data_IF_512683780254
#
_entry.id   IF_512683780254
#
_cell.length_a   1.000
_cell.length_b   1.000
_cell.length_c   1.000
_cell.angle_alpha   90.00
_cell.angle_beta   90.00
_cell.angle_gamma   90.00
#
_symmetry.space_group_name_H-M   'P 1'
#
loop_
_entity.id
_entity.type
_entity.pdbx_description
1 polymer ?
#
# COMPACT_ATOMS: atom_id res chain seq x y z
N UNK A 1 13.90 -27.42 77.30
CA UNK A 1 12.87 -26.84 75.78
C UNK A 1 11.69 -28.18 75.42
N UNK A 2 10.68 -27.89 75.53
CA UNK A 2 9.61 -28.86 75.13
C UNK A 2 9.03 -29.24 73.89
N UNK A 3 9.04 -30.08 73.39
CA UNK A 3 8.45 -30.85 71.92
C UNK A 3 7.67 -29.65 71.24
N UNK A 4 6.79 -28.90 72.21
CA UNK A 4 5.47 -28.28 71.58
C UNK A 4 6.26 -26.86 71.28
N UNK A 5 6.94 -26.32 71.40
CA UNK A 5 7.16 -25.04 70.81
C UNK A 5 7.78 -24.94 69.40
N UNK A 6 8.62 -26.10 68.83
CA UNK A 6 8.90 -26.25 67.91
C UNK A 6 7.47 -26.84 66.20
N UNK A 7 6.31 -27.20 66.97
CA UNK A 7 5.24 -27.79 66.20
C UNK A 7 4.79 -26.18 65.71
N UNK A 8 4.28 -25.43 66.83
CA UNK A 8 4.07 -23.87 66.08
C UNK A 8 4.56 -22.96 65.29
N UNK A 9 6.10 -23.05 64.98
CA UNK A 9 6.65 -22.43 64.11
C UNK A 9 6.69 -22.75 62.74
N UNK A 10 6.65 -24.05 62.47
CA UNK A 10 6.57 -24.80 60.99
C UNK A 10 5.14 -24.97 60.43
N UNK A 11 3.29 -24.12 61.45
CA UNK A 11 2.50 -24.12 60.89
C UNK A 11 2.46 -22.81 59.80
N UNK A 12 3.20 -21.54 60.32
CA UNK A 12 2.97 -19.99 59.61
C UNK A 12 3.40 -20.06 58.61
N UNK A 13 4.40 -21.19 57.70
CA UNK A 13 5.25 -20.46 56.62
C UNK A 13 4.51 -20.98 55.23
N UNK A 14 3.33 -22.40 55.48
CA UNK A 14 2.94 -22.44 54.45
C UNK A 14 1.20 -21.96 53.94
N UNK A 15 1.04 -21.05 54.80
CA UNK A 15 -0.18 -20.25 54.14
C UNK A 15 0.22 -19.00 53.65
N UNK A 16 1.09 -18.38 53.10
CA UNK A 16 1.52 -17.06 52.44
C UNK A 16 1.91 -17.27 51.04
N UNK A 17 1.92 -18.78 50.44
CA UNK A 17 2.81 -18.74 49.67
C UNK A 17 1.32 -19.17 47.64
N UNK A 18 0.38 -19.36 48.71
CA UNK A 18 -0.78 -18.69 47.27
C UNK A 18 -0.66 -17.71 46.41
N UNK A 19 -0.31 -16.33 46.85
CA UNK A 19 -1.11 -15.24 46.71
C UNK A 19 0.14 -14.22 45.46
N UNK A 20 1.06 -15.16 45.23
CA UNK A 20 2.62 -14.34 44.42
C UNK A 20 2.50 -15.20 43.05
N UNK A 21 1.32 -15.82 42.88
CA UNK A 21 1.30 -16.58 41.77
C UNK A 21 0.07 -15.97 41.18
N UNK A 22 -0.15 -14.76 41.35
CA UNK A 22 -0.97 -14.33 39.91
C UNK A 22 0.15 -13.50 38.70
N UNK A 23 -0.18 -14.87 38.41
CA UNK A 23 0.78 -15.12 37.16
C UNK A 23 0.52 -13.87 36.48
N UNK A 24 1.00 -12.25 36.13
CA UNK A 24 0.70 -10.97 35.24
C UNK A 24 0.05 -11.72 33.92
N UNK A 25 -1.02 -11.90 33.67
CA UNK A 25 -1.48 -12.10 32.64
C UNK A 25 -0.99 -11.76 31.46
N UNK A 26 -0.36 -12.04 30.66
CA UNK A 26 0.04 -11.57 29.76
C UNK A 26 -0.38 -10.47 29.24
N UNK A 27 -0.44 -9.31 29.25
CA UNK A 27 -1.01 -8.38 28.45
C UNK A 27 -1.68 -8.23 27.20
N UNK A 28 -2.48 -8.82 26.51
CA UNK A 28 -2.68 -8.79 24.90
C UNK A 28 -1.86 -7.63 24.39
N UNK A 29 -1.11 -7.61 23.47
CA UNK A 29 -0.28 -6.22 23.11
C UNK A 29 -1.69 -5.40 21.75
N UNK A 30 -1.54 -4.86 21.71
CA UNK A 30 -2.55 -3.70 21.31
C UNK A 30 -1.55 -2.89 19.24
N UNK A 31 -2.34 -3.14 18.13
CA UNK A 31 -1.93 -2.93 16.87
C UNK A 31 -2.91 -1.66 16.96
N UNK A 32 -2.64 -0.16 16.78
CA UNK A 32 -3.36 0.63 15.97
C UNK A 32 -3.17 0.17 14.48
N UNK A 33 -4.50 -0.20 14.08
CA UNK A 33 -4.76 0.00 12.15
C UNK A 33 -4.85 1.05 11.54
N UNK A 34 -4.68 1.56 10.95
CA UNK A 34 -4.86 3.08 10.56
C UNK A 34 -5.04 2.78 8.78
N UNK A 35 -5.80 3.29 8.01
CA UNK A 35 -6.07 3.46 6.98
C UNK A 35 -6.56 4.56 6.42
N UNK A 36 -6.07 5.41 5.07
CA UNK A 36 -6.95 6.47 4.57
C UNK A 36 -8.17 5.99 3.62
N UNK A 37 -8.73 4.51 3.43
CA UNK A 37 -9.47 4.08 2.67
C UNK A 37 -10.80 3.44 3.90
N UNK A 38 -11.98 3.19 3.37
CA UNK A 38 -12.82 2.67 4.01
C UNK A 38 -12.36 0.98 4.26
N UNK A 39 -13.40 0.27 5.33
CA UNK A 39 -13.15 -1.02 5.45
C UNK A 39 -13.25 -1.98 4.24
N UNK A 40 -14.63 -1.98 3.99
CA UNK A 40 -14.95 -2.68 2.48
C UNK A 40 -14.42 -2.48 1.21
N UNK A 41 -13.61 -1.19 1.35
CA UNK A 41 -12.72 -1.38 -0.36
C UNK A 41 -11.71 -2.52 0.15
N UNK A 42 -11.05 -2.26 1.00
CA UNK A 42 -9.63 -2.66 1.74
C UNK A 42 -9.87 -4.34 2.05
N UNK A 43 -10.92 -4.92 2.62
CA UNK A 43 -11.31 -6.16 3.02
C UNK A 43 -9.98 -7.14 2.48
N UNK A 44 -9.77 -7.21 1.44
CA UNK A 44 -8.94 -8.19 0.98
C UNK A 44 -7.62 -8.19 1.44
N UNK A 45 -7.27 -6.24 1.11
CA UNK A 45 -5.80 -6.27 1.64
C UNK A 45 -5.99 -6.51 3.24
N UNK A 46 -6.86 -5.96 3.81
CA UNK A 46 -6.57 -6.73 5.80
C UNK A 46 -6.82 -7.77 6.45
N UNK A 47 -7.42 -8.94 4.84
CA UNK A 47 -7.15 -10.36 5.38
C UNK A 47 -6.12 -10.54 5.13
N UNK A 48 -4.90 -10.20 3.89
CA UNK A 48 -3.85 -10.50 3.71
C UNK A 48 -2.91 -9.93 5.05
N UNK A 49 -2.99 -8.78 5.51
CA UNK A 49 -2.19 -8.30 7.00
C UNK A 49 -2.73 -9.21 7.74
N UNK A 50 -3.33 -9.37 8.37
CA UNK A 50 -4.00 -10.36 8.84
C UNK A 50 -3.52 -11.70 9.14
N UNK A 51 -3.30 -12.38 7.72
CA UNK A 51 -2.56 -13.30 7.34
C UNK A 51 -1.13 -13.26 7.56
N UNK A 52 -0.07 -12.02 7.52
CA UNK A 52 0.74 -11.54 7.70
C UNK A 52 0.92 -11.70 9.08
N UNK A 53 0.36 -11.38 9.66
CA UNK A 53 1.00 -11.35 11.48
C UNK A 53 0.25 -12.76 12.11
N UNK A 54 -0.63 -13.55 11.67
CA UNK A 54 -0.88 -14.85 12.05
C UNK A 54 0.51 -15.54 11.58
N UNK A 55 1.33 -15.34 10.49
CA UNK A 55 2.72 -16.02 10.17
C UNK A 55 3.84 -16.14 11.20
N UNK A 56 3.35 -14.79 12.10
CA UNK A 56 3.62 -14.64 12.82
C UNK A 56 3.89 -15.47 14.47
N UNK A 57 2.88 -15.65 14.26
CA UNK A 57 2.28 -16.05 15.99
C UNK A 57 1.01 -15.14 16.29
N UNK A 58 0.78 -14.63 15.65
CA UNK A 58 -0.19 -13.41 16.50
C UNK A 58 -1.78 -13.53 15.73
N UNK A 59 -2.32 -13.80 16.36
CA UNK A 59 -3.85 -14.41 15.70
C UNK A 59 -4.82 -12.95 16.53
N UNK A 60 -5.44 -12.39 15.98
CA UNK A 60 -6.32 -11.41 16.32
C UNK A 60 -7.46 -11.97 17.47
N UNK A 61 -7.82 -11.40 18.28
CA UNK A 61 -8.82 -12.20 19.52
C UNK A 61 -8.29 -13.27 19.82
N UNK A 62 -7.14 -13.82 19.96
CA UNK A 62 -6.71 -14.71 20.67
C UNK A 62 -5.24 -13.90 21.53
N UNK A 63 -4.33 -13.40 20.77
CA UNK A 63 -3.00 -13.18 21.19
C UNK A 63 -2.85 -11.60 20.95
N UNK A 64 -3.50 -11.20 19.94
CA UNK A 64 -3.22 -9.59 19.64
C UNK A 64 -4.63 -8.69 19.74
N UNK A 65 -4.62 -8.14 20.02
CA UNK A 65 -5.79 -6.92 20.04
C UNK A 65 -5.56 -5.76 18.22
N UNK A 66 -6.26 -5.88 17.76
CA UNK A 66 -6.29 -4.54 16.60
C UNK A 66 -7.49 -3.61 16.64
N UNK A 67 -7.25 -2.50 16.67
CA UNK A 67 -7.81 -0.85 16.98
C UNK A 67 -7.93 -0.56 15.49
N UNK A 68 -8.98 -0.77 14.79
CA UNK A 68 -9.10 -0.15 13.66
C UNK A 68 -9.46 1.32 13.58
N UNK A 69 -8.82 2.16 12.72
CA UNK A 69 -9.10 3.78 12.04
C UNK A 69 -9.22 4.11 10.71
N UNK A 70 -10.48 4.31 10.56
CA UNK A 70 -10.23 4.55 9.01
C UNK A 70 -10.42 6.08 8.42
N UNK A 71 -10.05 6.49 7.37
CA UNK A 71 -10.05 7.76 7.18
C UNK A 71 -11.31 7.63 6.11
N UNK A 72 -11.73 6.82 5.45
CA UNK A 72 -13.29 7.24 4.71
C UNK A 72 -12.57 8.07 3.87
N UNK A 73 -11.58 7.98 2.85
CA UNK A 73 -11.09 8.58 2.13
C UNK A 73 -10.89 10.51 2.07
N UNK A 74 -11.66 10.63 3.74
CA UNK A 74 -11.21 12.23 4.26
C UNK A 74 -10.00 12.27 4.92
N UNK A 75 -8.57 12.32 4.28
CA UNK A 75 -7.31 12.46 4.14
C UNK A 75 -6.93 13.78 6.00
N UNK A 76 -8.42 14.57 5.94
CA UNK A 76 -8.11 15.29 6.66
C UNK A 76 -8.52 15.02 8.32
N UNK A 77 -9.34 14.16 8.53
CA UNK A 77 -9.50 13.21 9.44
C UNK A 77 -8.05 12.50 9.74
N UNK A 78 -6.62 12.35 9.34
CA UNK A 78 -5.64 11.26 9.99
C UNK A 78 -5.27 12.33 11.07
N UNK A 79 -4.91 13.27 11.15
CA UNK A 79 -4.50 14.05 11.75
C UNK A 79 -5.40 13.43 13.10
N UNK A 80 -6.13 13.57 13.72
CA UNK A 80 -6.98 13.14 14.37
C UNK A 80 -7.13 11.95 14.91
N UNK A 81 -6.86 10.79 13.91
CA UNK A 81 -7.02 9.29 14.09
C UNK A 81 -5.61 9.15 14.30
N UNK A 82 -4.67 9.38 14.18
CA UNK A 82 -3.19 9.60 14.44
C UNK A 82 -3.01 9.92 15.99
N UNK A 83 -4.24 10.92 16.73
CA UNK A 83 -3.65 11.22 17.44
C UNK A 83 -4.38 10.45 18.85
N UNK A 84 -5.62 10.02 18.40
CA UNK A 84 -6.62 8.93 18.73
C UNK A 84 -5.36 7.76 19.27
N UNK A 85 -4.78 6.77 18.31
CA UNK A 85 -3.60 5.89 18.88
C UNK A 85 -2.91 6.32 19.21
N UNK A 86 -2.04 7.54 19.09
CA UNK A 86 -1.18 7.75 20.13
C UNK A 86 -1.13 7.28 21.53
N UNK A 87 -2.71 8.37 21.80
CA UNK A 87 -3.02 8.18 23.39
C UNK A 87 -3.30 6.71 23.76
N UNK A 88 -3.29 5.50 23.64
CA UNK A 88 -3.74 4.56 23.57
C UNK A 88 -2.41 4.08 23.34
N UNK A 89 -1.92 2.76 24.77
CA UNK A 89 -1.03 2.00 24.71
C UNK A 89 -0.61 1.17 23.79
N UNK A 90 -0.72 1.42 22.69
CA UNK A 90 -0.52 0.26 21.30
C UNK A 90 1.30 0.21 21.26
N UNK A 91 1.14 -1.39 21.19
CA UNK A 91 2.97 -1.96 20.83
C UNK A 91 2.86 -1.63 19.50
N UNK A 92 2.20 -1.04 18.68
CA UNK A 92 2.50 -0.57 16.77
C UNK A 92 1.76 -0.19 16.24
N UNK A 93 1.94 0.72 15.19
CA UNK A 93 1.24 1.65 14.75
C UNK A 93 1.13 0.96 13.23
N UNK A 94 0.23 0.12 12.62
CA UNK A 94 0.24 -0.48 11.34
C UNK A 94 -0.11 1.10 10.22
N UNK A 95 0.55 1.43 9.09
CA UNK A 95 -0.08 2.17 8.46
C UNK A 95 0.28 1.39 6.77
N UNK A 96 -0.56 0.37 6.52
CA UNK A 96 -0.30 0.28 5.24
C UNK A 96 -1.27 1.22 4.06
N UNK A 97 -1.34 1.34 3.37
CA UNK A 97 -1.69 2.00 2.08
C UNK A 97 -2.02 3.17 1.74
N UNK A 98 -1.27 3.83 2.26
CA UNK A 98 -0.85 5.36 2.11
C UNK A 98 -0.29 5.80 3.00
N UNK A 99 0.84 6.96 2.11
CA UNK A 99 2.04 7.49 2.65
C UNK A 99 1.29 8.90 3.71
N UNK A 100 0.45 9.33 3.27
CA UNK A 100 0.17 10.53 4.60
C UNK A 100 -0.26 9.83 5.83
N UNK A 101 -0.75 8.76 5.80
CA UNK A 101 -0.74 8.20 7.20
C UNK A 101 0.36 7.58 7.87
N UNK A 102 1.13 7.39 6.67
CA UNK A 102 2.46 6.92 7.28
C UNK A 102 3.37 8.28 8.08
N UNK A 103 3.21 9.57 7.28
CA UNK A 103 3.89 10.95 7.40
C UNK A 103 3.21 11.46 8.98
N UNK A 104 1.72 11.29 8.73
CA UNK A 104 1.00 11.61 9.77
C UNK A 104 1.33 10.85 11.32
N UNK A 105 1.77 9.82 11.39
CA UNK A 105 1.91 8.33 12.01
C UNK A 105 3.33 8.72 12.52
N UNK A 106 4.25 9.18 12.09
CA UNK A 106 5.55 9.70 12.72
C UNK A 106 6.08 10.98 13.29
N UNK A 107 5.04 11.81 12.12
CA UNK A 107 5.18 13.18 13.08
C UNK A 107 4.61 13.28 14.68
N UNK A 108 3.76 11.90 14.78
CA UNK A 108 2.74 12.12 16.04
C UNK A 108 3.78 11.33 16.49
N UNK A 109 4.55 10.69 16.59
CA UNK A 109 5.39 9.49 17.64
C UNK A 109 6.61 9.19 17.27
N UNK A 110 7.80 9.37 18.29
CA UNK A 110 8.90 8.54 18.06
C UNK A 110 9.44 7.47 18.96
N UNK A 111 8.16 7.25 19.62
CA UNK A 111 8.65 5.60 20.29
C UNK A 111 7.80 4.74 20.04
N UNK A 112 6.64 5.04 19.94
CA UNK A 112 5.84 3.83 19.12
C UNK A 112 6.40 3.26 17.69
N UNK A 113 6.59 1.86 17.48
CA UNK A 113 7.22 1.08 16.75
C UNK A 113 6.14 1.79 15.37
N UNK A 114 6.51 1.69 14.31
CA UNK A 114 5.62 2.18 12.72
C UNK A 114 5.98 1.27 11.84
N UNK A 115 4.86 0.75 11.19
CA UNK A 115 4.50 -0.40 10.33
C UNK A 115 4.27 0.07 8.79
N UNK A 116 4.88 0.97 8.28
CA UNK A 116 4.26 1.39 6.57
C UNK A 116 4.08 0.43 5.30
N UNK A 117 3.25 0.50 4.60
CA UNK A 117 3.45 -0.09 3.12
C UNK A 117 2.56 0.84 2.33
N UNK A 118 3.92 1.45 1.32
CA UNK A 118 3.50 2.77 0.39
C UNK A 118 4.20 2.48 -1.05
N UNK A 119 3.24 3.05 -1.48
CA UNK A 119 4.37 3.34 -3.34
C UNK A 119 4.90 4.50 -3.56
N UNK A 120 5.23 5.16 -2.83
CA UNK A 120 6.71 6.10 -2.84
C UNK A 120 7.52 6.09 -2.48
N UNK A 121 8.67 6.65 -2.61
CA UNK A 121 9.74 6.10 -2.14
C UNK A 121 10.30 7.01 -0.59
N UNK A 122 10.44 5.99 0.46
CA UNK A 122 10.16 6.34 2.11
C UNK A 122 11.39 7.29 2.04
N UNK A 123 12.28 6.98 1.60
CA UNK A 123 13.89 7.56 1.46
C UNK A 123 13.60 9.11 1.59
N UNK A 124 12.89 9.90 0.37
CA UNK A 124 12.45 11.09 -0.46
C UNK A 124 11.74 11.57 0.19
N UNK A 125 10.49 10.74 0.88
CA UNK A 125 9.39 11.26 1.93
C UNK A 125 10.35 11.54 3.38
N UNK A 126 11.34 11.23 3.41
CA UNK A 126 12.04 11.64 4.85
C UNK A 126 11.54 10.37 5.75
N UNK A 127 10.52 9.03 5.49
CA UNK A 127 10.07 8.64 6.62
C UNK A 127 11.02 7.42 7.29
N UNK A 128 12.34 7.27 6.00
CA UNK A 128 13.79 6.50 6.71
C UNK A 128 14.64 7.04 6.56
N UNK A 129 15.93 6.72 6.78
CA UNK A 129 17.25 7.48 6.46
C UNK A 129 17.78 6.55 5.32
N UNK A 130 17.22 5.17 5.26
CA UNK A 130 17.79 4.57 3.76
C UNK A 130 16.87 3.34 4.06
N UNK A 131 16.90 2.64 2.93
CA UNK A 131 15.77 1.17 3.24
C UNK A 131 16.47 0.03 3.42
N UNK A 132 18.06 0.20 3.96
CA UNK A 132 18.66 -0.76 4.60
C UNK A 132 18.99 -0.63 5.95
N UNK A 133 18.90 0.26 6.20
CA UNK A 133 19.20 0.89 7.71
C UNK A 133 17.97 2.04 7.93
N UNK A 134 16.75 2.03 8.26
CA UNK A 134 15.49 2.59 8.32
C UNK A 134 15.40 3.94 9.16
N UNK A 135 16.49 3.65 10.50
CA UNK A 135 16.81 4.34 11.58
C UNK A 135 15.61 4.75 12.23
N UNK A 136 15.24 5.44 13.62
CA UNK A 136 14.09 5.66 14.17
C UNK A 136 13.32 4.62 14.66
N UNK A 137 11.44 4.49 14.54
CA UNK A 137 10.99 4.33 15.09
C UNK A 137 10.18 3.29 14.13
N UNK A 138 10.78 3.63 12.75
CA UNK A 138 9.50 3.48 11.69
C UNK A 138 10.69 2.23 10.97
N UNK A 139 9.68 0.89 9.92
CA UNK A 139 10.16 0.66 9.27
C UNK A 139 8.88 -0.20 8.09
N UNK A 140 8.81 -0.41 7.21
CA UNK A 140 7.90 -1.09 6.18
C UNK A 140 8.13 -2.06 5.02
N UNK A 141 7.24 -1.38 4.11
CA UNK A 141 7.33 -1.98 2.48
C UNK A 141 7.17 -1.13 1.61
N UNK A 142 8.13 -0.90 1.02
CA UNK A 142 7.78 -0.32 -0.52
C UNK A 142 7.43 -0.58 -1.19
N UNK A 143 6.53 -0.29 -1.99
CA UNK A 143 5.70 -1.44 -3.36
C UNK A 143 6.34 -0.50 -4.55
N UNK A 144 7.20 0.13 -4.63
CA UNK A 144 7.68 0.42 -5.80
C UNK A 144 7.28 0.90 -7.20
N UNK A 145 5.98 1.60 -6.82
CA UNK A 145 4.88 1.84 -7.88
C UNK A 145 5.74 2.89 -8.95
N UNK A 146 6.27 3.68 -8.95
CA UNK A 146 6.97 4.68 -9.84
C UNK A 146 8.23 4.01 -10.72
N UNK A 147 8.57 2.93 -10.11
CA UNK A 147 10.00 2.38 -10.62
C UNK A 147 9.45 1.25 -11.81
N UNK A 148 8.15 1.14 -11.98
CA UNK A 148 7.42 0.16 -13.10
C UNK A 148 6.54 0.98 -14.31
N UNK A 149 7.32 2.11 -14.21
CA UNK A 149 6.59 3.48 -15.41
C UNK A 149 7.33 2.33 -16.55
N UNK A 150 8.59 2.34 -16.96
CA UNK A 150 9.70 1.79 -18.23
C UNK A 150 8.80 0.69 -18.83
N UNK A 151 8.23 -0.54 -17.76
CA UNK A 151 7.44 -1.92 -17.92
C UNK A 151 6.35 -1.26 -18.40
N UNK A 152 5.42 -0.44 -17.91
CA UNK A 152 4.43 -0.17 -18.04
C UNK A 152 4.17 0.25 -19.45
N UNK A 153 5.06 1.48 -20.22
CA UNK A 153 5.37 2.46 -20.95
C UNK A 153 5.29 0.78 -22.04
N UNK A 154 6.37 0.23 -21.81
CA UNK A 154 7.08 -0.90 -23.04
C UNK A 154 6.09 -1.82 -22.98
N UNK A 155 5.06 -2.51 -21.94
CA UNK A 155 3.57 -3.12 -22.29
C UNK A 155 2.88 -2.44 -23.33
N UNK A 156 2.13 -1.15 -23.00
CA UNK A 156 1.44 0.25 -23.92
C UNK A 156 2.38 -0.57 -25.30
N UNK A 157 3.55 -0.04 -25.34
CA UNK A 157 4.07 0.29 -26.80
C UNK A 157 3.66 -0.82 -27.63
N UNK A 158 4.26 -2.48 -26.96
CA UNK A 158 3.81 -3.69 -27.30
C UNK A 158 2.36 -3.92 -28.08
N UNK A 159 1.42 -3.66 -27.10
CA UNK A 159 0.08 -3.51 -27.33
C UNK A 159 0.07 -2.61 -28.91
N UNK A 160 0.11 -1.31 -28.79
CA UNK A 160 0.28 -0.75 -29.92
C UNK A 160 1.60 -0.28 -30.76
N UNK A 161 2.40 -0.95 -31.67
CA UNK A 161 3.86 -0.90 -31.72
C UNK A 161 3.48 0.24 -32.86
N UNK A 162 2.57 0.86 -33.84
CA UNK A 162 2.39 2.16 -34.45
C UNK A 162 2.03 2.71 -33.61
N UNK A 163 1.65 3.10 -32.66
CA UNK A 163 1.40 4.53 -31.79
C UNK A 163 2.04 5.47 -31.74
N UNK A 164 2.34 6.39 -32.00
CA UNK A 164 3.29 7.64 -32.11
C UNK A 164 2.69 8.88 -30.88
N UNK A 165 1.96 8.85 -30.17
CA UNK A 165 1.66 10.01 -29.25
C UNK A 165 1.19 9.10 -28.00
N UNK A 166 1.76 9.24 -26.93
CA UNK A 166 1.51 8.58 -25.44
C UNK A 166 0.61 9.82 -24.78
N UNK A 167 -0.14 9.55 -23.97
CA UNK A 167 -0.35 11.20 -23.04
C UNK A 167 -0.42 9.86 -21.71
N UNK A 168 0.14 11.21 -21.00
CA UNK A 168 0.22 10.65 -19.65
C UNK A 168 -0.51 11.55 -18.36
N UNK A 169 -1.24 11.02 -17.38
CA UNK A 169 -1.74 11.79 -17.10
C UNK A 169 -1.54 11.34 -15.43
N UNK A 170 -0.93 12.86 -14.80
CA UNK A 170 0.18 13.01 -14.01
C UNK A 170 -1.14 13.78 -12.64
N UNK A 171 -1.21 13.69 -11.50
CA UNK A 171 -1.11 14.67 -10.59
C UNK A 171 -0.25 15.76 -10.04
N UNK A 172 -0.59 17.03 -10.79
CA UNK A 172 0.87 18.12 -10.18
C UNK A 172 1.08 18.36 -8.60
N UNK A 173 0.11 18.10 -7.74
CA UNK A 173 0.43 18.18 -6.67
C UNK A 173 0.69 16.53 -5.77
N UNK A 174 1.23 16.24 -6.36
CA UNK A 174 2.06 14.40 -6.18
C UNK A 174 3.42 14.79 -5.79
N UNK A 175 4.32 14.64 -5.06
CA UNK A 175 5.62 14.82 -4.73
C UNK A 175 6.61 14.07 -5.76
N UNK A 176 6.25 13.40 -6.15
CA UNK A 176 6.69 12.38 -6.96
C UNK A 176 6.63 12.22 -8.80
N UNK A 177 5.57 13.54 -9.02
CA UNK A 177 5.54 13.87 -10.67
C UNK A 177 6.88 14.10 -11.29
N UNK A 178 7.38 15.14 -10.92
CA UNK A 178 8.85 15.63 -11.74
C UNK A 178 9.25 14.41 -11.72
N UNK A 179 9.81 13.28 -10.59
CA UNK A 179 10.33 12.19 -10.87
C UNK A 179 10.00 11.20 -12.29
N UNK A 180 8.70 11.31 -11.97
CA UNK A 180 8.13 9.99 -12.66
C UNK A 180 8.19 10.84 -14.19
N UNK A 181 8.33 12.21 -14.25
CA UNK A 181 7.92 12.96 -15.80
C UNK A 181 9.49 12.05 -16.46
N UNK A 182 10.38 12.49 -15.62
CA UNK A 182 11.96 12.20 -16.31
C UNK A 182 11.90 10.81 -17.07
N UNK A 183 11.64 9.59 -15.66
CA UNK A 183 11.62 8.46 -16.07
C UNK A 183 10.91 7.95 -17.41
N UNK A 184 9.38 8.64 -17.31
CA UNK A 184 8.59 8.71 -18.56
C UNK A 184 9.31 8.94 -19.26
N UNK A 185 10.23 10.40 -19.91
CA UNK A 185 10.58 10.36 -20.96
C UNK A 185 11.51 9.42 -21.33
N UNK A 186 12.77 9.42 -20.30
CA UNK A 186 13.68 8.67 -20.68
C UNK A 186 13.79 7.42 -21.28
N UNK A 187 12.18 6.17 -20.87
CA UNK A 187 11.88 5.45 -21.14
C UNK A 187 11.26 5.45 -22.61
N UNK A 188 10.83 6.44 -23.09
CA UNK A 188 9.92 6.87 -24.00
C UNK A 188 11.23 7.34 -25.47
N UNK A 189 12.58 7.42 -24.72
CA UNK A 189 13.61 7.97 -25.79
C UNK A 189 14.08 6.79 -26.44
N UNK A 190 14.03 5.23 -25.50
CA UNK A 190 14.08 4.19 -25.96
C UNK A 190 13.14 3.42 -26.38
N UNK A 191 11.78 3.77 -26.73
CA UNK A 191 10.88 3.06 -27.81
C UNK A 191 10.33 3.92 -27.99
N UNK A 192 10.44 5.21 -28.46
CA UNK A 192 10.08 6.05 -29.84
C UNK A 192 9.00 6.85 -29.77
N UNK A 193 7.48 6.71 -29.24
CA UNK A 193 7.36 7.35 -28.82
C UNK A 193 7.02 9.05 -28.50
N UNK A 194 6.32 10.27 -28.62
CA UNK A 194 6.23 11.06 -28.32
C UNK A 194 5.54 11.05 -27.51
N UNK A 195 6.00 11.90 -25.96
CA UNK A 195 5.05 11.95 -24.74
C UNK A 195 4.35 13.24 -24.40
N UNK A 196 2.98 13.07 -24.61
CA UNK A 196 2.71 14.50 -23.94
C UNK A 196 1.56 14.24 -22.53
N UNK A 197 2.40 15.47 -21.54
CA UNK A 197 1.85 15.49 -20.20
C UNK A 197 0.36 16.29 -20.23
N UNK A 198 -0.52 15.15 -19.14
CA UNK A 198 -2.12 16.01 -19.04
C UNK A 198 -1.95 15.79 -17.36
N UNK A 199 -2.31 17.07 -16.74
CA UNK A 199 -2.60 17.23 -15.49
C UNK A 199 -3.84 17.10 -14.88
N UNK A 200 -4.11 16.62 -13.71
CA UNK A 200 -5.58 16.69 -13.20
C UNK A 200 -5.04 16.47 -11.68
N UNK A 201 -5.40 17.39 -10.76
CA UNK A 201 -5.33 17.52 -8.91
C UNK A 201 -6.73 17.18 -8.48
N UNK A 202 -8.00 17.27 -8.85
CA UNK A 202 -9.55 17.18 -9.11
C UNK A 202 -10.04 16.21 -10.03
N UNK A 203 -11.66 15.59 -9.22
CA UNK A 203 -12.06 14.49 -10.40
C UNK A 203 -12.77 15.54 -11.50
N UNK A 204 -13.08 16.86 -11.43
CA UNK A 204 -13.44 17.80 -12.77
C UNK A 204 -12.41 18.11 -13.60
N UNK A 205 -11.09 18.20 -12.95
CA UNK A 205 -9.93 18.32 -14.13
C UNK A 205 -9.34 16.91 -14.86
N UNK A 206 -9.70 15.76 -14.39
CA UNK A 206 -9.50 14.41 -14.93
C UNK A 206 -10.73 14.95 -16.10
N UNK A 207 -11.87 15.45 -16.00
CA UNK A 207 -12.62 14.94 -17.55
C UNK A 207 -11.81 16.33 -18.21
N UNK A 208 -11.45 17.20 -18.18
CA UNK A 208 -10.58 18.28 -18.46
C UNK A 208 -9.72 17.84 -19.41
N UNK A 209 -9.03 16.87 -18.94
CA UNK A 209 -7.76 16.07 -19.27
C UNK A 209 -8.23 15.27 -20.10
N UNK A 210 -9.17 14.46 -20.28
CA UNK A 210 -9.68 13.36 -21.12
C UNK A 210 -10.26 14.27 -22.46
N UNK A 211 -10.87 15.56 -22.38
CA UNK A 211 -11.55 16.19 -23.58
C UNK A 211 -10.45 16.32 -24.05
N UNK A 212 -8.95 16.95 -23.38
CA UNK A 212 -7.85 17.70 -23.84
C UNK A 212 -7.36 16.24 -24.88
N UNK A 213 -7.03 15.54 -24.24
CA UNK A 213 -5.93 14.13 -24.50
C UNK A 213 -6.72 13.75 -25.60
N UNK A 214 -8.09 13.64 -25.89
CA UNK A 214 -8.85 13.06 -27.07
C UNK A 214 -8.68 13.83 -28.31
N UNK A 215 -8.95 15.18 -27.57
CA UNK A 215 -8.78 16.59 -28.98
C UNK A 215 -7.60 16.53 -29.50
N UNK A 216 -6.14 16.32 -29.38
CA UNK A 216 -4.72 16.26 -29.41
C UNK A 216 -4.45 14.51 -30.06
N UNK A 217 -5.74 13.68 -30.03
CA UNK A 217 -5.56 11.84 -30.74
C UNK A 217 -4.66 11.46 -30.40
N UNK A 218 -4.68 11.24 -29.15
CA UNK A 218 -3.52 10.66 -28.19
C UNK A 218 -3.75 9.27 -28.40
N UNK A 219 -2.94 8.22 -28.56
CA UNK A 219 -2.98 7.05 -29.58
C UNK A 219 -3.08 6.12 -27.82
N UNK A 220 -2.95 6.39 -27.10
CA UNK A 220 -2.84 6.01 -25.64
C UNK A 220 -2.78 6.65 -24.70
N UNK A 221 -3.02 5.94 -23.36
CA UNK A 221 -2.74 6.61 -21.68
C UNK A 221 -1.98 5.86 -20.72
N UNK A 222 -1.14 6.32 -20.40
CA UNK A 222 -0.71 6.24 -18.93
C UNK A 222 -1.00 6.44 -17.67
N UNK A 223 -1.74 5.79 -16.73
CA UNK A 223 -2.19 7.05 -15.61
C UNK A 223 -1.21 6.62 -14.30
N UNK A 224 -0.67 7.68 -14.29
CA UNK A 224 0.60 7.92 -13.11
C UNK A 224 -0.21 7.34 -11.48
N UNK A 225 0.71 6.30 -10.90
CA UNK A 225 0.47 6.00 -9.62
C UNK A 225 -0.43 7.30 -8.67
N UNK A 226 -1.43 7.33 -7.93
CA UNK A 226 -1.60 8.54 -7.43
C UNK A 226 -3.11 8.30 -6.53
N UNK A 227 -3.21 8.50 -5.40
CA UNK A 227 -4.46 8.56 -4.54
C UNK A 227 -5.58 8.62 -5.51
N UNK A 228 -5.71 10.03 -6.00
CA UNK A 228 -7.02 11.05 -6.79
C UNK A 228 -7.29 10.06 -7.90
N UNK A 229 -6.25 9.24 -8.51
CA UNK A 229 -6.33 8.35 -9.76
C UNK A 229 -7.01 6.94 -9.13
N UNK A 230 -6.52 6.68 -8.15
CA UNK A 230 -7.09 5.18 -7.93
C UNK A 230 -8.05 4.99 -7.03
N UNK A 231 -8.71 6.64 -6.43
CA UNK A 231 -10.14 6.43 -5.99
C UNK A 231 -10.96 7.18 -6.83
N UNK A 232 -10.66 7.59 -8.26
CA UNK A 232 -11.40 7.81 -9.30
C UNK A 232 -11.39 6.83 -10.22
N UNK A 233 -11.28 6.26 -9.86
CA UNK A 233 -10.99 4.58 -10.66
C UNK A 233 -11.62 4.15 -11.85
N UNK A 234 -12.94 4.44 -11.26
CA UNK A 234 -14.74 3.99 -11.88
C UNK A 234 -14.87 5.39 -13.19
N UNK A 235 -14.21 6.09 -13.01
CA UNK A 235 -14.53 7.30 -13.64
C UNK A 235 -13.35 7.52 -14.72
N UNK A 236 -11.93 7.57 -14.85
CA UNK A 236 -10.93 7.12 -15.18
C UNK A 236 -11.52 5.60 -16.16
N UNK A 237 -11.58 4.90 -15.93
CA UNK A 237 -12.18 3.49 -16.86
C UNK A 237 -13.19 4.07 -17.35
N UNK A 238 -14.41 4.52 -17.32
CA UNK A 238 -15.54 4.65 -18.05
C UNK A 238 -15.18 5.85 -19.01
N UNK A 239 -14.24 6.78 -19.05
CA UNK A 239 -13.86 7.79 -19.78
C UNK A 239 -13.09 7.17 -20.78
N UNK A 240 -12.10 6.16 -20.50
CA UNK A 240 -10.99 5.60 -21.30
C UNK A 240 -11.65 4.50 -22.42
N UNK A 241 -12.97 3.97 -21.53
CA UNK A 241 -14.39 3.29 -22.82
C UNK A 241 -14.61 3.77 -23.80
N UNK A 242 -15.57 5.17 -22.79
CA UNK A 242 -16.13 5.95 -23.65
C UNK A 242 -15.43 6.36 -24.93
N UNK A 243 -14.14 6.66 -24.54
CA UNK A 243 -13.28 7.74 -25.95
C UNK A 243 -12.46 6.65 -26.43
N UNK A 244 -12.72 4.91 -26.48
CA UNK A 244 -12.20 4.16 -26.86
C UNK A 244 -10.39 4.20 -26.27
N UNK A 245 -9.99 4.96 -25.94
CA UNK A 245 -8.50 5.18 -25.29
C UNK A 245 -7.93 3.97 -24.94
N UNK A 246 -7.14 3.55 -25.60
CA UNK A 246 -6.15 2.61 -24.67
C UNK A 246 -5.06 2.90 -23.60
N UNK A 247 -5.93 2.03 -22.59
CA UNK A 247 -5.29 2.70 -21.05
C UNK A 247 -4.44 1.69 -20.27
N UNK A 248 -3.16 2.09 -19.84
CA UNK A 248 -2.10 1.05 -19.03
C UNK A 248 -2.17 2.05 -17.49
N UNK A 249 -2.85 0.91 -16.25
CA UNK A 249 -2.75 1.59 -14.80
C UNK A 249 -2.13 1.12 -13.97
N UNK A 250 -1.87 1.75 -12.93
CA UNK A 250 -1.21 0.96 -12.14
C UNK A 250 -1.32 -0.27 -11.41
N UNK A 251 -2.43 -0.65 -10.83
CA UNK A 251 -3.14 -1.22 -10.17
C UNK A 251 -4.30 -2.09 -10.60
N UNK A 252 -4.05 -3.49 -10.08
CA UNK A 252 -4.77 -4.57 -10.54
C UNK A 252 -6.27 -4.40 -10.25
N UNK A 253 -7.22 -3.39 -8.87
CA UNK A 253 -8.01 -2.91 -9.06
C UNK A 253 -8.70 -1.88 -10.30
N UNK A 254 -7.65 -1.31 -11.44
CA UNK A 254 -8.05 -0.82 -12.11
C UNK A 254 -8.75 -1.45 -12.94
N UNK A 255 -7.71 -2.85 -13.59
CA UNK A 255 -8.25 -3.79 -14.34
C UNK A 255 -9.32 -4.44 -14.04
N UNK A 256 -9.80 -4.81 -12.80
CA UNK A 256 -11.17 -5.40 -12.12
C UNK A 256 -12.03 -4.47 -12.45
N UNK A 257 -11.95 -2.83 -12.45
CA UNK A 257 -12.89 -1.91 -12.80
C UNK A 257 -12.93 -1.51 -14.07
N UNK A 258 -12.92 -2.68 -15.49
CA UNK A 258 -13.62 -2.41 -16.26
C UNK A 258 -11.86 -1.65 -17.28
N UNK A 259 -10.82 -1.92 -16.64
CA UNK A 259 -9.32 -0.60 -17.36
C UNK A 259 -8.85 -2.23 -17.78
N UNK A 260 -8.16 -1.31 -19.13
CA UNK A 260 -7.74 -2.15 -20.23
C UNK A 260 -6.51 -3.53 -19.42
N UNK A 261 -6.07 -2.51 -19.29
CA UNK A 261 -4.38 -3.49 -18.46
C UNK A 261 -3.89 -2.74 -17.46
N UNK A 262 -3.51 -3.32 -16.25
CA UNK A 262 -2.54 -3.16 -15.28
C UNK A 262 -1.81 -4.02 -15.26
N UNK A 263 -0.07 -2.95 -14.91
CA UNK A 263 0.88 -3.84 -14.49
C UNK A 263 1.48 -3.23 -13.09
N UNK A 264 1.49 -3.67 -11.41
CA UNK A 264 1.76 -3.15 -10.51
C UNK A 264 2.27 -4.29 -9.61
N UNK A 265 2.65 -3.73 -8.47
CA UNK A 265 2.95 -4.49 -7.36
C UNK A 265 1.60 -5.18 -6.42
N UNK A 266 1.81 -6.53 -6.31
CA UNK A 266 0.59 -7.25 -5.80
C UNK A 266 0.24 -6.77 -4.19
N UNK A 267 -0.51 -5.71 -4.40
CA UNK A 267 -0.49 -5.32 -3.29
C UNK A 267 -1.15 -6.09 -1.98
N UNK A 268 -1.84 -7.65 -2.07
CA UNK A 268 -2.16 -8.27 -1.08
C UNK A 268 -0.51 -8.79 -0.16
N UNK A 269 0.46 -8.45 -1.32
CA UNK A 269 1.55 -9.38 -0.68
C UNK A 269 2.32 -8.05 0.23
N UNK A 270 2.33 -7.34 -0.19
CA UNK A 270 3.03 -5.75 0.30
C UNK A 270 2.21 -5.53 2.06
N UNK A 271 1.08 -6.01 1.47
CA UNK A 271 0.32 -6.00 2.96
C UNK A 271 0.47 -6.94 3.89
N UNK A 272 0.55 -7.87 3.66
CA UNK A 272 0.78 -9.17 4.47
C UNK A 272 2.44 -9.54 4.61
N UNK A 273 3.24 -8.93 4.23
CA UNK A 273 5.12 -8.51 4.64
C UNK A 273 4.59 -7.61 5.79
N UNK A 274 3.46 -6.40 6.00
CA UNK A 274 3.17 -5.28 6.94
C UNK A 274 2.86 -6.03 7.96
N UNK A 275 2.13 -7.05 7.85
CA UNK A 275 1.42 -7.81 8.73
C UNK A 275 2.94 -8.81 9.49
N UNK A 276 3.65 -9.39 8.69
CA UNK A 276 4.85 -9.77 9.17
C UNK A 276 5.88 -9.08 9.87
N UNK A 277 5.98 -7.89 9.42
CA UNK A 277 6.78 -6.78 10.15
C UNK A 277 6.35 -6.68 11.65
N UNK A 278 4.94 -6.42 11.29
CA UNK A 278 4.17 -5.32 13.01
C UNK A 278 4.60 -7.15 13.69
N UNK A 279 4.52 -8.42 13.29
CA UNK A 279 4.22 -9.70 13.94
C UNK A 279 6.34 -9.57 14.74
N UNK A 280 6.76 -9.56 14.14
CA UNK A 280 8.36 -9.19 13.71
C UNK A 280 8.66 -8.33 15.38
N UNK A 281 8.18 -6.96 15.20
CA UNK A 281 8.20 -5.91 16.22
C UNK A 281 7.67 -6.43 17.63
N UNK A 282 6.38 -7.14 17.18
CA UNK A 282 5.85 -7.96 18.66
C UNK A 282 6.64 -8.55 19.28
N UNK A 283 7.52 -9.68 18.56
CA UNK A 283 8.50 -10.42 19.31
C UNK A 283 9.94 -9.92 19.72
N UNK A 284 9.98 -7.80 19.40
CA UNK A 284 10.48 -7.71 20.10
C UNK A 284 12.02 -7.08 18.95
N UNK A 285 12.05 -7.42 17.66
CA UNK A 285 12.28 -6.62 16.68
C UNK A 285 12.69 -4.74 16.69
N UNK A 286 13.41 -4.27 16.84
CA UNK A 286 13.13 -2.91 16.33
C UNK A 286 13.15 -2.69 14.64
N UNK A 287 12.67 -1.44 14.70
CA UNK A 287 11.76 -0.35 13.58
C UNK A 287 13.43 -0.62 12.55
N UNK A 288 14.42 0.19 13.47
CA UNK A 288 15.99 0.81 13.06
C UNK A 288 16.41 -0.65 12.41
N UNK A 289 16.32 -1.75 12.52
CA UNK A 289 17.07 -3.05 12.23
C UNK A 289 16.23 -4.10 11.72
N UNK A 290 15.52 -3.60 11.46
CA UNK A 290 14.37 -3.76 9.62
C UNK A 290 14.16 -3.55 8.61
N UNK A 291 14.91 -3.56 7.13
CA UNK A 291 14.95 -3.36 6.59
C UNK A 291 13.73 -2.80 5.81
N UNK A 292 13.83 -2.03 4.98
CA UNK A 292 12.48 -1.88 4.18
C UNK A 292 12.54 -2.55 3.19
N UNK A 293 11.61 -4.03 3.12
CA UNK A 293 11.40 -5.00 1.77
C UNK A 293 10.61 -4.01 0.42
N UNK A 294 11.68 -4.16 -0.29
CA UNK A 294 10.26 -4.19 -1.83
C UNK A 294 10.19 -5.59 -2.15
N UNK A 295 8.73 -5.63 -2.42
CA UNK A 295 8.54 -6.57 -3.12
C UNK A 295 9.00 -6.58 -4.26
N UNK A 296 9.37 -8.42 -5.04
CA UNK A 296 9.88 -8.47 -6.35
C UNK A 296 8.54 -8.83 -7.12
N UNK A 297 7.42 -9.38 -6.41
CA UNK A 297 6.33 -9.54 -7.64
C UNK A 297 5.59 -8.52 -7.50
N UNK A 298 5.51 -8.80 -9.18
CA UNK A 298 4.25 -7.72 -9.69
C UNK A 298 3.10 -8.78 -10.63
N UNK A 299 2.35 -7.97 -10.72
CA UNK A 299 1.24 -8.43 -11.91
C UNK A 299 0.94 -7.40 -12.80
N UNK A 300 0.75 -8.36 -14.16
CA UNK A 300 0.23 -8.00 -15.14
C UNK A 300 -0.65 -8.59 -15.33
N UNK A 301 -2.01 -7.76 -15.48
CA UNK A 301 -3.46 -8.09 -15.99
C UNK A 301 -4.01 -7.32 -16.91
N UNK A 302 -4.66 -8.25 -18.41
CA UNK A 302 -5.49 -7.89 -19.27
C UNK A 302 -6.44 -8.25 -19.52
N UNK A 303 -7.68 -6.84 -19.61
CA UNK A 303 -9.24 -7.16 -19.18
C UNK A 303 -9.36 -7.54 -21.00
N UNK A 304 -9.68 -8.17 -21.53
CA UNK A 304 -9.94 -8.87 -22.71
C UNK A 304 -11.36 -8.06 -23.21
N UNK A 305 -12.66 -8.21 -22.27
CA UNK A 305 -13.90 -7.67 -22.29
C UNK A 305 -13.60 -6.16 -23.37
N UNK A 306 -12.93 -5.57 -22.00
CA UNK A 306 -12.60 -4.11 -22.31
C UNK A 306 -11.83 -4.14 -23.67
N UNK A 307 -10.55 -4.63 -23.84
CA UNK A 307 -9.46 -4.61 -25.21
C UNK A 307 -11.26 -4.96 -26.53
N UNK A 308 -12.14 -5.79 -26.10
CA UNK A 308 -13.06 -5.61 -27.12
C UNK A 308 -13.89 -4.82 -26.79
N UNK A 309 -14.56 -4.11 -26.16
CA UNK A 309 -15.52 -2.87 -25.81
C UNK A 309 -14.83 -2.24 -27.33
N UNK A 310 -13.75 -1.55 -26.49
CA UNK A 310 -12.73 -0.68 -27.76
C UNK A 310 -12.68 -1.07 -28.78
N UNK A 311 -12.22 -2.47 -29.48
CA UNK A 311 -11.89 -2.61 -30.51
C UNK A 311 -10.43 -2.84 -30.64
N UNK A 312 -10.17 -3.09 -29.90
CA UNK A 312 -8.59 -3.95 -29.84
C UNK A 312 -8.64 -5.28 -30.10
N UNK A 313 -7.31 -5.91 -30.16
CA UNK A 313 -6.89 -6.78 -30.70
C UNK A 313 -5.76 -6.95 -29.88
N UNK A 314 -5.43 -7.93 -28.61
CA UNK A 314 -4.37 -8.02 -27.91
C UNK A 314 -3.41 -9.33 -28.77
N UNK A 315 -1.97 -8.91 -28.71
CA UNK A 315 -1.12 -9.71 -29.10
C UNK A 315 -0.99 -11.00 -28.73
N UNK A 316 -1.13 -12.16 -28.95
CA UNK A 316 -0.46 -13.25 -27.96
C UNK A 316 0.53 -13.07 -27.25
N UNK A 317 2.04 -12.79 -27.64
CA UNK A 317 3.05 -13.03 -26.65
C UNK A 317 2.49 -11.78 -25.94
N UNK A 318 1.57 -10.63 -25.53
CA UNK A 318 1.50 -9.62 -24.33
C UNK A 318 0.39 -10.80 -23.44
N UNK A 319 -1.18 -12.01 -23.95
CA UNK A 319 -1.63 -12.63 -22.93
C UNK A 319 -0.66 -13.65 -22.44
N UNK A 320 0.19 -14.11 -23.32
CA UNK A 320 1.36 -15.36 -22.55
C UNK A 320 2.40 -14.82 -21.49
N UNK A 321 2.13 -13.27 -21.51
CA UNK A 321 2.66 -12.58 -20.22
C UNK A 321 2.20 -11.79 -19.32
N UNK A 322 1.08 -11.97 -18.95
CA UNK A 322 -0.06 -11.30 -18.51
C UNK A 322 -0.38 -12.64 -17.52
N UNK A 323 -0.15 -12.46 -16.27
CA UNK A 323 -0.06 -13.25 -14.85
C UNK A 323 -1.80 -13.82 -14.88
N UNK A 324 -2.72 -12.87 -15.68
CA UNK A 324 -4.28 -12.95 -15.36
C UNK A 324 -4.50 -12.44 -16.65
N UNK A 325 -5.59 -12.99 -17.29
CA UNK A 325 -6.18 -12.32 -18.26
C UNK A 325 -8.11 -12.32 -17.76
N UNK A 326 -8.64 -11.36 -17.82
CA UNK A 326 -9.97 -11.05 -16.89
C UNK A 326 -10.99 -11.22 -18.57
N UNK A 327 -11.71 -11.83 -18.63
CA UNK A 327 -12.57 -12.79 -19.95
C UNK A 327 -13.86 -11.87 -19.57
#
# INVERSE_FOLDING_TARGET
MKRREFILALGGAAAVWPLAARAQQPTIPIVGYLHSDSPQTVAGLLAAFREGLSETGYIEGQNVAIEYRWAENDLSRIPELVADLVRRRLAVIATPGSSATALAAKAATTTIPIVFSIGLDPVQLGLVASLNRPGGNITGVNSMSNELVAKRLGLLHELLPTAARFAVLVNPKNPTTESLKKDVEAAAATIGPQIEFFTASTGAEIDVAFASLVQKRADALLVHPDNLFINRRVQLTTLAARHAVPTMYPLRPDAEADGLMSCGTKLSDAHRQAGVYTGRILKGAKPADLPVVQPTKFEFIINLQTAKTIGLTVPPTLLARADEVIE
#
